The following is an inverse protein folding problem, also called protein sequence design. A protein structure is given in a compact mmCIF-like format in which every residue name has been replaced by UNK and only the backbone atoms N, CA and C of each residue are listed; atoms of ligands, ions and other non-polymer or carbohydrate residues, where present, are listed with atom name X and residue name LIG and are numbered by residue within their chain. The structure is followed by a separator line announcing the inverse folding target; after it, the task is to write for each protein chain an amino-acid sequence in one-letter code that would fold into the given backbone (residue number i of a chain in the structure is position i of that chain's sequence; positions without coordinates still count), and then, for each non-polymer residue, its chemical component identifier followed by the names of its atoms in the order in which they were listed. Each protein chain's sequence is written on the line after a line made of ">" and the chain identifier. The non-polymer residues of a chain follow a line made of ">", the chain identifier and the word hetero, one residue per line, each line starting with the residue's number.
data_IF_441819060563
#
_entry.id   IF_441819060563
#
_cell.length_a   1.000
_cell.length_b   1.000
_cell.length_c   1.000
_cell.angle_alpha   90.00
_cell.angle_beta   90.00
_cell.angle_gamma   90.00
#
_symmetry.space_group_name_H-M   'P 1'
#
loop_
_entity.id
_entity.type
_entity.pdbx_description
1 polymer ?
#
# COMPACT_ATOMS: atom_id res chain seq x y z
N UNK A 1 33.15 19.50 -14.52
CA UNK A 1 32.05 19.69 -14.56
C UNK A 1 31.22 19.64 -15.26
N UNK A 2 30.10 18.24 -14.90
CA UNK A 2 29.24 17.84 -15.80
C UNK A 2 28.18 17.35 -15.37
N UNK A 3 27.15 18.62 -15.68
CA UNK A 3 25.22 18.50 -16.42
C UNK A 3 25.39 17.87 -17.11
N UNK A 4 23.72 17.18 -17.51
CA UNK A 4 23.75 16.30 -18.23
C UNK A 4 23.39 16.84 -19.43
N UNK A 5 23.46 18.26 -19.44
CA UNK A 5 22.39 19.19 -20.74
C UNK A 5 21.23 18.75 -20.97
N UNK A 6 20.40 19.40 -21.49
CA UNK A 6 19.05 19.45 -22.09
C UNK A 6 18.56 17.44 -22.57
N UNK A 7 17.54 17.12 -21.72
CA UNK A 7 17.51 15.57 -22.22
C UNK A 7 16.26 15.34 -23.03
N UNK A 8 15.87 14.74 -23.69
CA UNK A 8 14.46 14.32 -23.84
C UNK A 8 13.73 13.57 -23.83
N UNK A 9 12.31 13.48 -23.19
CA UNK A 9 11.75 12.55 -22.73
C UNK A 9 11.15 11.23 -23.68
N UNK A 10 11.45 10.12 -22.72
CA UNK A 10 11.46 8.63 -23.83
C UNK A 10 9.66 8.79 -24.59
N UNK A 11 8.86 8.77 -25.64
CA UNK A 11 7.81 8.49 -26.73
C UNK A 11 6.67 7.95 -25.45
N UNK A 12 6.94 6.94 -24.54
CA UNK A 12 6.12 7.00 -23.51
C UNK A 12 5.28 7.78 -22.82
N UNK A 13 6.31 8.81 -22.52
CA UNK A 13 5.34 9.90 -21.78
C UNK A 13 4.07 10.29 -22.53
N UNK A 14 3.98 10.37 -24.34
CA UNK A 14 3.01 10.85 -25.27
C UNK A 14 1.75 9.59 -24.61
N UNK A 15 2.12 8.56 -24.54
CA UNK A 15 1.26 7.39 -24.60
C UNK A 15 0.57 7.62 -23.10
N UNK A 16 1.10 7.83 -22.21
CA UNK A 16 0.72 8.14 -20.86
C UNK A 16 -0.78 9.46 -20.60
N UNK A 17 -0.45 9.99 -21.50
CA UNK A 17 -1.07 11.29 -21.82
C UNK A 17 -2.61 10.48 -22.80
N UNK A 18 -2.34 9.96 -23.58
CA UNK A 18 -3.20 9.14 -24.69
C UNK A 18 -4.19 8.06 -23.83
N UNK A 19 -3.31 7.33 -22.48
CA UNK A 19 -4.20 6.00 -22.69
C UNK A 19 -5.88 6.69 -21.61
N UNK A 20 -5.76 8.07 -20.94
CA UNK A 20 -6.59 8.25 -20.26
C UNK A 20 -7.54 8.90 -20.66
N UNK A 21 -7.45 9.21 -22.52
CA UNK A 21 -8.24 9.55 -23.35
C UNK A 21 -9.27 8.50 -24.40
N UNK A 22 -8.42 7.39 -24.45
CA UNK A 22 -8.63 6.18 -25.20
C UNK A 22 -9.36 5.87 -24.80
N UNK A 23 -9.85 5.61 -23.40
CA UNK A 23 -10.53 4.70 -22.43
C UNK A 23 -12.18 5.39 -22.74
N UNK A 24 -11.94 6.37 -22.77
CA UNK A 24 -13.41 7.52 -22.84
C UNK A 24 -13.92 7.30 -24.68
N UNK A 25 -13.15 7.31 -25.69
CA UNK A 25 -13.67 6.88 -26.93
C UNK A 25 -14.16 5.85 -26.70
N UNK A 26 -13.25 4.78 -26.50
CA UNK A 26 -13.75 3.24 -26.25
C UNK A 26 -15.12 2.57 -26.01
N UNK A 27 -15.80 3.73 -24.84
CA UNK A 27 -16.95 3.34 -24.63
C UNK A 27 -18.49 3.28 -25.36
N UNK A 28 -18.55 4.47 -26.51
CA UNK A 28 -19.57 4.51 -27.17
C UNK A 28 -19.30 3.71 -28.29
N UNK A 29 -18.19 3.13 -28.91
CA UNK A 29 -17.63 2.30 -29.92
C UNK A 29 -18.21 0.50 -29.19
N UNK A 30 -18.49 0.67 -28.01
CA UNK A 30 -18.94 -0.58 -27.43
C UNK A 30 -20.40 -0.68 -27.60
N UNK A 31 -21.20 0.43 -27.33
CA UNK A 31 -22.74 0.64 -27.57
C UNK A 31 -23.26 0.46 -28.69
N UNK A 32 -22.10 1.16 -29.92
CA UNK A 32 -22.42 1.36 -31.38
C UNK A 32 -22.57 -0.54 -31.56
N UNK A 33 -21.15 -1.02 -31.32
CA UNK A 33 -21.01 -2.64 -31.17
C UNK A 33 -22.44 -3.15 -31.22
N UNK A 34 -22.66 -3.10 -30.32
CA UNK A 34 -24.03 -4.03 -29.51
C UNK A 34 -25.14 -3.71 -30.34
N UNK A 35 -25.09 -2.58 -30.78
CA UNK A 35 -26.59 -1.93 -31.79
C UNK A 35 -25.84 -2.94 -33.29
N UNK A 36 -25.39 -3.31 -33.53
CA UNK A 36 -25.18 -3.70 -34.78
C UNK A 36 -25.01 -3.15 -35.97
N UNK A 37 -25.22 -1.61 -36.22
CA UNK A 37 -25.46 -0.86 -36.93
C UNK A 37 -23.82 -0.59 -37.47
N UNK A 38 -23.48 -1.24 -39.15
CA UNK A 38 -22.78 -1.64 -39.26
C UNK A 38 -21.77 0.07 -39.69
N UNK A 39 -22.72 0.88 -40.76
CA UNK A 39 -22.90 1.68 -40.70
C UNK A 39 -22.48 3.20 -39.51
N UNK A 40 -22.82 3.14 -38.74
CA UNK A 40 -22.97 4.34 -37.42
C UNK A 40 -21.76 3.60 -36.75
N UNK A 41 -21.23 2.35 -37.11
CA UNK A 41 -19.94 1.88 -36.32
C UNK A 41 -18.73 2.63 -37.35
N UNK A 42 -18.41 2.59 -38.65
CA UNK A 42 -17.99 3.02 -39.46
C UNK A 42 -17.48 4.62 -39.85
N UNK A 43 -18.46 5.56 -39.54
CA UNK A 43 -18.97 6.98 -38.80
C UNK A 43 -17.79 6.91 -37.39
N UNK A 44 -17.88 6.09 -36.76
CA UNK A 44 -17.40 6.23 -35.06
C UNK A 44 -16.30 6.27 -34.93
N UNK A 45 -16.26 5.00 -35.90
CA UNK A 45 -14.15 5.06 -36.32
C UNK A 45 -13.31 5.98 -36.84
N UNK A 46 -13.85 6.57 -38.12
CA UNK A 46 -13.67 7.21 -38.80
C UNK A 46 -13.23 8.82 -37.96
N UNK A 47 -14.17 9.17 -37.24
CA UNK A 47 -14.48 9.89 -36.00
C UNK A 47 -13.36 9.81 -35.10
N UNK A 48 -12.93 8.81 -34.27
CA UNK A 48 -12.30 8.04 -33.41
C UNK A 48 -10.64 8.11 -33.82
N UNK A 49 -10.62 8.20 -35.12
CA UNK A 49 -9.57 8.05 -35.66
C UNK A 49 -8.61 9.13 -36.11
N UNK A 50 -9.68 10.30 -36.50
CA UNK A 50 -9.46 11.67 -36.61
C UNK A 50 -8.71 12.42 -35.32
N UNK A 51 -9.93 11.85 -34.29
CA UNK A 51 -9.55 12.27 -32.94
C UNK A 51 -8.25 12.34 -32.45
N UNK A 52 -7.79 10.52 -32.49
CA UNK A 52 -6.77 9.85 -32.55
C UNK A 52 -5.45 10.82 -33.14
N UNK A 53 -5.49 10.52 -34.48
CA UNK A 53 -4.34 11.55 -34.68
C UNK A 53 -4.20 13.07 -34.29
N UNK A 54 -5.49 14.04 -34.00
CA UNK A 54 -5.08 14.92 -33.14
C UNK A 54 -4.66 15.14 -32.36
N UNK A 55 -5.24 13.89 -31.35
CA UNK A 55 -4.12 13.78 -30.30
C UNK A 55 -2.88 13.51 -30.10
N UNK A 56 -2.57 12.48 -31.44
CA UNK A 56 -1.09 12.16 -31.63
C UNK A 56 -0.08 13.26 -31.92
N UNK A 57 -0.96 14.09 -32.77
CA UNK A 57 0.08 15.17 -33.14
C UNK A 57 0.37 16.13 -31.92
N UNK A 58 -0.53 16.46 -31.06
CA UNK A 58 -0.71 17.02 -29.57
C UNK A 58 0.41 16.37 -28.94
N UNK A 59 0.05 15.35 -28.77
CA UNK A 59 0.83 14.52 -28.07
C UNK A 59 2.59 14.45 -28.19
N UNK A 60 3.15 14.56 -29.43
CA UNK A 60 4.23 14.43 -30.65
C UNK A 60 5.05 16.09 -29.99
N UNK A 61 3.88 16.74 -30.39
CA UNK A 61 4.31 18.41 -30.01
C UNK A 61 4.75 18.57 -28.82
N UNK A 62 3.87 17.86 -27.80
CA UNK A 62 4.46 18.06 -25.92
C UNK A 62 5.96 17.35 -26.04
N UNK A 63 5.33 16.02 -26.07
CA UNK A 63 7.10 15.44 -25.93
C UNK A 63 8.24 15.94 -26.82
N UNK A 64 8.19 17.01 -27.92
CA UNK A 64 9.58 17.40 -28.32
C UNK A 64 9.53 19.12 -27.31
N UNK A 65 8.81 19.68 -27.13
CA UNK A 65 8.65 20.80 -26.25
C UNK A 65 8.79 20.48 -24.64
N UNK A 66 9.03 19.29 -24.44
CA UNK A 66 9.48 18.89 -22.89
C UNK A 66 10.38 17.77 -22.89
N UNK A 67 11.24 18.69 -22.15
CA UNK A 67 13.23 18.81 -21.76
C UNK A 67 13.16 18.84 -20.28
N UNK A 68 14.31 17.98 -19.75
CA UNK A 68 14.70 17.93 -18.42
C UNK A 68 16.42 17.86 -18.71
N UNK A 69 16.92 18.21 -17.27
CA UNK A 69 18.43 19.22 -17.56
C UNK A 69 19.00 18.78 -15.94
N UNK A 70 19.84 18.14 -15.36
CA UNK A 70 20.25 17.60 -14.15
C UNK A 70 21.48 18.66 -13.88
N UNK A 71 21.50 19.82 -13.30
CA UNK A 71 22.83 20.31 -12.84
C UNK A 71 23.52 19.61 -12.12
N UNK A 72 25.35 19.99 -12.22
CA UNK A 72 26.12 19.58 -11.54
C UNK A 72 25.63 19.49 -9.89
N UNK A 73 25.12 20.76 -9.49
CA UNK A 73 24.90 20.85 -7.98
C UNK A 73 23.61 19.97 -7.44
N UNK A 74 23.24 19.02 -8.38
CA UNK A 74 22.14 18.13 -7.99
C UNK A 74 20.73 18.80 -8.25
N UNK A 75 20.39 19.51 -9.21
CA UNK A 75 18.95 20.26 -9.09
C UNK A 75 18.34 19.79 -10.40
N UNK A 76 17.30 19.62 -10.44
CA UNK A 76 16.46 18.54 -11.45
C UNK A 76 16.09 19.74 -12.23
N UNK A 77 15.89 20.53 -13.28
CA UNK A 77 15.52 21.18 -14.00
C UNK A 77 14.34 20.83 -15.00
N UNK A 78 13.40 21.05 -15.16
CA UNK A 78 12.36 20.42 -16.06
C UNK A 78 11.22 21.48 -16.74
N UNK A 79 11.97 21.80 -18.03
CA UNK A 79 11.44 22.58 -18.85
C UNK A 79 10.54 22.41 -19.73
N UNK A 80 9.14 22.64 -20.09
CA UNK A 80 8.31 22.46 -20.77
C UNK A 80 8.45 24.01 -21.94
N UNK A 81 8.89 23.91 -23.30
CA UNK A 81 8.74 25.06 -24.22
C UNK A 81 7.91 24.74 -24.99
N UNK A 82 6.61 25.21 -24.30
CA UNK A 82 5.27 25.96 -25.54
C UNK A 82 5.41 26.98 -26.05
N UNK A 83 4.31 27.94 -25.84
CA UNK A 83 3.90 29.03 -25.92
C UNK A 83 4.57 30.11 -25.28
N UNK A 84 4.45 29.47 -23.93
CA UNK A 84 4.72 29.45 -22.67
C UNK A 84 5.92 28.81 -21.85
N UNK A 85 7.19 29.13 -21.76
CA UNK A 85 8.08 28.25 -21.13
C UNK A 85 8.10 27.96 -19.58
N UNK A 86 7.57 26.84 -19.29
CA UNK A 86 7.38 26.65 -18.11
C UNK A 86 8.55 25.67 -17.33
N UNK A 87 9.12 25.96 -16.20
CA UNK A 87 10.71 25.92 -15.56
C UNK A 87 9.80 25.20 -14.22
N UNK A 88 10.28 23.93 -13.94
CA UNK A 88 10.43 23.29 -12.49
C UNK A 88 11.31 23.07 -12.06
N UNK A 89 11.97 23.39 -11.21
CA UNK A 89 13.43 22.89 -10.36
C UNK A 89 12.61 22.29 -9.43
N UNK A 90 13.73 21.30 -9.33
CA UNK A 90 13.54 20.27 -7.80
C UNK A 90 14.69 19.90 -7.29
N UNK A 91 15.41 20.37 -6.08
CA UNK A 91 16.51 20.06 -5.79
C UNK A 91 16.87 19.14 -4.80
N UNK A 92 17.42 18.56 -5.37
CA UNK A 92 17.98 17.32 -4.06
C UNK A 92 17.15 17.02 -2.40
N UNK A 93 17.89 17.76 -2.31
CA UNK A 93 17.67 18.56 -0.87
C UNK A 93 16.34 18.32 -0.52
N UNK A 94 15.18 18.82 -1.56
CA UNK A 94 13.83 18.17 -1.15
C UNK A 94 13.41 16.99 -1.20
N UNK A 95 14.38 16.15 -1.69
CA UNK A 95 13.55 14.88 -2.38
C UNK A 95 13.58 13.42 -0.80
N UNK A 96 12.67 13.28 -0.32
CA UNK A 96 11.99 12.19 0.71
C UNK A 96 12.28 11.13 0.05
N UNK A 97 11.16 10.59 -1.28
CA UNK A 97 11.48 9.24 -2.06
C UNK A 97 11.61 9.37 -3.67
N UNK A 98 12.72 8.59 -4.44
CA UNK A 98 12.05 7.70 -5.36
C UNK A 98 12.11 6.41 -5.91
N UNK A 99 11.30 6.68 -6.93
CA UNK A 99 10.18 5.14 -7.50
C UNK A 99 10.57 5.09 -9.07
N UNK A 100 11.20 4.42 -8.99
CA UNK A 100 11.92 3.97 -10.73
C UNK A 100 10.99 2.27 -10.94
N UNK A 101 9.92 2.26 -12.13
CA UNK A 101 9.31 1.21 -12.55
C UNK A 101 9.66 0.59 -13.90
N UNK A 102 9.43 -0.46 -13.91
CA UNK A 102 9.48 -0.86 -15.29
C UNK A 102 8.51 -2.09 -15.65
N UNK A 103 7.67 -1.67 -15.82
CA UNK A 103 6.15 -2.44 -16.57
C UNK A 103 7.04 -3.54 -17.59
N UNK A 104 6.79 -4.60 -17.92
CA UNK A 104 6.98 -5.51 -19.45
C UNK A 104 6.94 -4.53 -20.26
N UNK A 105 6.02 -4.20 -20.70
CA UNK A 105 6.46 -3.18 -22.25
C UNK A 105 7.09 -2.16 -22.11
N UNK A 106 7.55 -1.38 -20.58
CA UNK A 106 8.28 -0.71 -20.75
C UNK A 106 9.90 -1.43 -20.89
N UNK A 107 10.31 -2.40 -19.86
CA UNK A 107 11.65 -3.56 -20.05
C UNK A 107 11.46 -3.27 -21.68
N UNK A 108 10.73 -4.10 -22.27
CA UNK A 108 10.88 -4.33 -23.38
C UNK A 108 11.05 -2.95 -24.59
N UNK A 109 10.98 -2.44 -24.00
CA UNK A 109 11.14 -0.82 -24.74
C UNK A 109 12.40 -0.04 -24.19
N UNK A 110 12.88 -1.00 -23.44
CA UNK A 110 13.59 -0.07 -23.06
C UNK A 110 13.63 1.64 -22.04
N UNK A 111 12.43 1.77 -21.72
CA UNK A 111 12.22 2.78 -21.28
C UNK A 111 11.73 2.55 -19.43
N UNK A 112 12.05 3.41 -18.90
CA UNK A 112 11.54 3.58 -17.18
C UNK A 112 10.58 4.89 -17.21
N UNK A 113 9.61 4.07 -16.09
CA UNK A 113 9.26 5.77 -14.88
C UNK A 113 9.66 5.96 -13.76
N UNK A 114 10.23 6.93 -13.61
CA UNK A 114 11.04 7.36 -12.30
C UNK A 114 10.01 8.42 -11.72
N UNK A 115 9.28 8.71 -10.28
CA UNK A 115 8.03 9.02 -9.34
C UNK A 115 9.28 9.97 -8.80
N UNK A 116 9.07 11.19 -8.42
CA UNK A 116 10.04 11.99 -7.92
C UNK A 116 9.25 12.37 -6.73
N UNK A 117 9.68 11.97 -5.28
CA UNK A 117 8.42 12.20 -3.95
C UNK A 117 9.48 13.40 -3.41
N UNK A 118 9.25 14.53 -3.37
CA UNK A 118 9.47 15.58 -2.81
C UNK A 118 8.96 15.41 -1.38
N UNK A 119 9.50 16.00 -0.34
CA UNK A 119 9.71 15.48 1.22
C UNK A 119 8.13 16.48 1.73
N UNK A 120 7.85 18.16 1.36
CA UNK A 120 6.89 18.84 2.02
C UNK A 120 5.52 19.23 1.13
N UNK A 121 6.00 18.87 -0.15
CA UNK A 121 4.94 18.49 -1.40
C UNK A 121 3.69 17.79 -1.24
N UNK A 122 2.62 18.63 -1.32
CA UNK A 122 1.58 17.49 -1.98
C UNK A 122 1.14 16.29 -2.38
N UNK A 123 0.47 15.09 -2.55
CA UNK A 123 0.37 13.95 -3.22
C UNK A 123 0.24 14.15 -5.23
N UNK A 124 -0.46 15.17 -5.02
CA UNK A 124 -1.00 15.87 -6.43
C UNK A 124 0.40 16.37 -7.08
N UNK A 125 1.60 16.43 -6.43
CA UNK A 125 2.84 17.02 -6.88
C UNK A 125 3.83 16.21 -7.08
N UNK A 126 3.87 15.15 -6.93
CA UNK A 126 4.63 13.75 -7.15
C UNK A 126 5.50 13.92 -9.08
N UNK A 127 6.39 14.02 -9.04
CA UNK A 127 7.05 14.14 -11.02
C UNK A 127 7.29 13.15 -11.19
N UNK A 128 6.38 12.55 -11.93
CA UNK A 128 6.90 11.31 -12.88
C UNK A 128 7.42 11.43 -14.52
N UNK A 129 8.41 11.02 -14.84
CA UNK A 129 9.32 11.14 -15.81
C UNK A 129 9.40 10.11 -16.60
N UNK A 130 9.28 10.26 -18.01
CA UNK A 130 9.06 8.71 -18.86
C UNK A 130 11.14 8.88 -19.22
N UNK A 131 11.96 8.16 -18.95
CA UNK A 131 13.05 8.47 -19.13
C UNK A 131 13.83 6.80 -19.70
N UNK A 132 15.11 7.13 -20.90
CA UNK A 132 15.85 5.69 -21.33
C UNK A 132 16.11 5.04 -20.13
N UNK A 133 16.48 3.88 -19.70
CA UNK A 133 16.65 2.97 -18.97
C UNK A 133 18.25 3.27 -18.15
N UNK A 134 18.71 4.13 -19.26
CA UNK A 134 20.32 4.49 -18.86
C UNK A 134 19.84 5.61 -17.73
N UNK A 135 19.48 6.69 -18.65
CA UNK A 135 18.96 7.98 -17.88
C UNK A 135 18.37 8.03 -16.87
N UNK A 136 17.29 6.81 -16.49
CA UNK A 136 16.64 6.74 -15.31
C UNK A 136 17.71 6.11 -13.84
N UNK A 137 18.49 5.65 -14.56
CA UNK A 137 19.51 5.05 -13.38
C UNK A 137 20.43 6.44 -13.16
N UNK A 138 21.16 6.38 -14.03
CA UNK A 138 21.97 7.97 -14.02
C UNK A 138 20.93 9.40 -12.96
N UNK A 139 19.46 9.33 -13.69
CA UNK A 139 18.87 10.20 -12.22
C UNK A 139 19.00 9.80 -11.02
N UNK A 140 18.83 8.71 -11.25
CA UNK A 140 18.73 8.19 -9.62
C UNK A 140 19.84 7.91 -8.59
N UNK A 141 20.92 7.62 -9.37
CA UNK A 141 22.56 7.80 -8.65
C UNK A 141 22.87 9.08 -8.78
N UNK A 142 22.44 9.99 -9.12
CA UNK A 142 23.27 11.12 -8.95
C UNK A 142 22.14 12.18 -7.92
N UNK A 143 20.91 12.19 -8.17
CA UNK A 143 19.73 12.49 -7.13
C UNK A 143 19.97 11.54 -5.56
N UNK A 144 20.07 10.25 -5.70
CA UNK A 144 19.95 10.03 -4.17
C UNK A 144 20.60 8.78 -4.71
N UNK A 145 22.08 8.58 -4.13
CA UNK A 145 23.20 7.71 -4.24
C UNK A 145 23.02 6.96 -3.11
N UNK A 146 22.48 5.45 -3.53
CA UNK A 146 22.17 4.43 -2.73
C UNK A 146 23.16 3.44 -2.55
N UNK A 147 24.95 3.79 -1.78
CA UNK A 147 25.84 2.37 -1.95
C UNK A 147 25.14 1.55 -0.92
N UNK A 148 25.70 0.07 -1.71
CA UNK A 148 25.77 -0.82 -0.76
C UNK A 148 26.16 -1.23 0.25
N UNK A 149 25.71 -0.92 1.27
CA UNK A 149 26.89 -0.73 2.32
C UNK A 149 25.78 -2.07 3.47
N UNK A 150 24.67 -2.02 3.61
CA UNK A 150 23.85 -3.16 4.63
C UNK A 150 23.01 -4.13 3.73
N UNK A 151 22.95 -5.06 3.14
CA UNK A 151 22.16 -5.80 2.28
C UNK A 151 21.00 -6.77 2.94
N UNK A 152 20.31 -6.93 2.86
CA UNK A 152 18.92 -7.60 3.22
C UNK A 152 18.52 -8.82 1.96
N UNK A 153 18.27 -10.38 2.25
CA UNK A 153 17.82 -10.71 1.34
C UNK A 153 16.80 -11.48 1.99
N UNK A 154 15.85 -11.41 1.71
CA UNK A 154 14.41 -11.86 2.09
C UNK A 154 14.63 -13.69 2.22
N UNK A 155 14.92 -14.44 2.96
CA UNK A 155 14.91 -16.16 2.88
C UNK A 155 13.26 -16.50 2.01
N UNK A 156 13.72 -17.84 1.84
CA UNK A 156 12.40 -18.90 1.07
C UNK A 156 11.54 -18.36 1.68
N UNK A 157 10.73 -18.84 3.39
CA UNK A 157 9.76 -18.74 3.80
C UNK A 157 9.33 -16.81 3.76
N UNK A 158 10.18 -16.31 3.93
CA UNK A 158 9.92 -14.83 4.17
C UNK A 158 9.02 -14.39 2.49
N UNK A 159 9.74 -14.90 1.41
CA UNK A 159 9.08 -14.46 -0.03
C UNK A 159 8.14 -14.80 0.17
N UNK A 160 7.80 -16.07 0.72
CA UNK A 160 5.99 -16.43 0.89
C UNK A 160 4.99 -15.92 1.65
N UNK A 161 6.02 -15.74 2.52
CA UNK A 161 5.46 -14.49 3.90
C UNK A 161 4.72 -12.57 2.64
N UNK A 162 6.11 -12.67 2.01
CA UNK A 162 5.96 -11.43 1.47
C UNK A 162 4.89 -11.08 0.28
N UNK A 163 4.48 -12.37 -0.27
CA UNK A 163 3.90 -12.74 -1.15
C UNK A 163 2.12 -12.86 -0.43
N UNK A 164 2.13 -13.74 0.03
CA UNK A 164 0.45 -13.99 1.34
C UNK A 164 0.20 -12.45 1.82
N UNK A 165 1.67 -11.83 2.38
CA UNK A 165 1.06 -10.61 3.09
C UNK A 165 0.56 -9.55 1.87
N UNK A 166 1.29 -9.35 0.82
CA UNK A 166 0.50 -8.46 0.03
C UNK A 166 -0.51 -8.64 -0.60
N UNK A 167 -1.20 -9.78 -0.67
CA UNK A 167 -2.78 -10.02 -1.24
C UNK A 167 -3.34 -10.01 -0.33
N UNK A 168 -4.79 -9.85 -0.79
CA UNK A 168 -6.09 -9.69 0.01
C UNK A 168 -6.02 -10.65 1.40
N UNK A 169 -6.47 -10.31 2.66
CA UNK A 169 -6.61 -11.26 3.60
C UNK A 169 -7.66 -12.55 3.75
N UNK A 170 -7.98 -12.71 2.60
CA UNK A 170 -8.94 -14.01 2.42
C UNK A 170 -8.37 -14.74 1.80
N UNK A 171 -7.49 -15.01 0.89
CA UNK A 171 -6.15 -15.53 0.51
C UNK A 171 -5.22 -16.40 1.18
N UNK A 172 -4.67 -15.42 2.03
CA UNK A 172 -4.12 -15.84 3.58
C UNK A 172 -4.39 -16.73 4.66
N UNK A 173 -5.37 -16.72 4.84
CA UNK A 173 -6.43 -18.24 4.97
C UNK A 173 -6.50 -19.02 4.72
N UNK A 174 -6.88 -18.97 3.31
CA UNK A 174 -6.98 -20.41 1.97
C UNK A 174 -5.60 -20.62 1.92
N UNK A 175 -4.81 -19.84 2.15
CA UNK A 175 -3.27 -20.89 2.07
C UNK A 175 -2.43 -21.95 3.48
N UNK A 176 -2.40 -20.91 4.28
CA UNK A 176 -2.53 -21.33 5.59
C UNK A 176 -2.96 -22.34 5.93
N UNK A 177 -4.25 -22.58 6.03
CA UNK A 177 -5.35 -23.85 5.71
C UNK A 177 -4.66 -24.66 4.67
N UNK A 178 -4.49 -24.21 3.72
CA UNK A 178 -3.81 -25.61 2.75
C UNK A 178 -2.35 -25.55 3.31
N UNK A 179 -1.57 -25.17 3.54
CA UNK A 179 0.45 -25.27 4.62
C UNK A 179 -0.07 -25.98 5.46
N UNK A 180 -0.89 -25.92 6.11
CA UNK A 180 -1.30 -26.24 7.36
C UNK A 180 -1.27 -27.59 7.67
N UNK A 181 -2.13 -27.72 6.24
CA UNK A 181 -2.32 -29.46 5.83
C UNK A 181 -1.24 -30.12 5.07
N UNK A 182 -0.23 -29.91 4.13
CA UNK A 182 1.06 -30.25 3.89
C UNK A 182 1.84 -31.00 4.79
N UNK A 183 1.39 -31.52 6.15
CA UNK A 183 2.60 -31.72 6.92
C UNK A 183 2.69 -33.37 6.65
N UNK A 184 1.94 -33.92 6.12
CA UNK A 184 2.16 -35.33 5.95
C UNK A 184 1.55 -35.91 4.31
N UNK A 185 2.27 -36.68 3.22
CA UNK A 185 2.08 -37.24 2.60
C UNK A 185 0.71 -38.11 2.39
N UNK A 186 0.32 -38.50 3.17
CA UNK A 186 -0.86 -39.09 3.69
C UNK A 186 -2.52 -38.48 3.44
N UNK A 187 -1.84 -37.05 4.14
CA UNK A 187 -2.96 -36.10 3.67
C UNK A 187 -2.94 -35.40 2.52
N UNK A 188 -2.26 -35.31 1.82
CA UNK A 188 -2.41 -35.28 0.48
C UNK A 188 -3.94 -35.49 -0.45
N UNK A 189 -3.75 -36.79 -0.13
CA UNK A 189 -4.86 -38.12 -0.89
C UNK A 189 -5.83 -38.05 -0.08
N UNK A 190 -6.00 -37.70 0.94
CA UNK A 190 -7.03 -37.14 1.84
C UNK A 190 -7.75 -36.08 1.73
N UNK A 191 -6.89 -34.74 1.15
CA UNK A 191 -7.20 -33.42 0.64
C UNK A 191 -7.84 -33.36 -0.63
N UNK A 192 -7.46 -34.19 -1.51
CA UNK A 192 -7.73 -34.26 -2.75
C UNK A 192 -9.25 -35.02 -2.62
N UNK A 193 -9.36 -35.90 -1.96
CA UNK A 193 -10.75 -36.82 -1.59
C UNK A 193 -11.57 -35.34 -1.32
N UNK A 194 -11.34 -35.05 -0.43
CA UNK A 194 -11.87 -33.68 0.63
C UNK A 194 -12.59 -32.43 -0.44
N UNK A 195 -11.32 -32.36 -1.17
CA UNK A 195 -11.46 -30.94 -2.23
C UNK A 195 -12.58 -31.83 -3.35
N UNK A 196 -12.54 -33.03 -3.87
CA UNK A 196 -13.46 -33.56 -4.40
C UNK A 196 -14.74 -33.64 -4.56
N UNK A 197 -15.09 -33.90 -3.03
CA UNK A 197 -16.27 -33.74 -2.10
C UNK A 197 -16.72 -32.63 -1.87
N UNK A 198 -16.22 -31.68 -1.73
CA UNK A 198 -16.78 -30.39 -1.86
C UNK A 198 -16.88 -29.83 -3.09
N UNK A 199 -16.38 -30.38 -4.05
CA UNK A 199 -16.53 -30.00 -5.61
C UNK A 199 -17.87 -30.24 -6.17
N UNK A 200 -17.85 -31.45 -5.85
CA UNK A 200 -19.33 -32.21 -5.85
C UNK A 200 -20.23 -32.25 -4.82
N UNK A 201 -20.42 -31.31 -3.44
CA UNK A 201 -21.28 -31.14 -2.84
C UNK A 201 -21.84 -29.51 -3.28
N UNK A 202 -20.85 -28.87 -4.29
CA UNK A 202 -20.81 -27.20 -4.61
C UNK A 202 -21.31 -27.65 -5.74
N UNK A 203 -21.69 -28.90 -6.33
CA UNK A 203 -22.22 -29.02 -7.98
C UNK A 203 -23.23 -29.52 -7.69
N UNK A 204 -23.91 -29.83 -6.38
CA UNK A 204 -24.99 -30.34 -6.31
C UNK A 204 -26.19 -28.95 -5.69
N UNK A 205 -25.86 -28.22 -5.30
CA UNK A 205 -26.44 -26.75 -4.53
C UNK A 205 -26.17 -25.48 -5.34
N UNK A 206 -24.97 -25.47 -5.82
CA UNK A 206 -24.94 -24.19 -6.48
C UNK A 206 -25.55 -24.22 -7.94
N UNK A 207 -26.44 -23.19 -8.38
CA UNK A 207 -26.82 -22.59 -9.43
C UNK A 207 -26.24 -22.88 -10.48
N UNK A 208 -26.48 -23.30 -11.76
CA UNK A 208 -24.95 -23.06 -13.00
C UNK A 208 -24.65 -21.95 -13.44
N UNK A 209 -25.34 -20.89 -12.97
CA UNK A 209 -24.71 -19.60 -13.27
C UNK A 209 -23.83 -18.99 -12.00
N UNK A 210 -24.00 -19.64 -10.71
CA UNK A 210 -23.16 -19.24 -9.60
C UNK A 210 -21.58 -19.76 -9.54
N UNK A 211 -21.58 -21.44 -10.40
CA UNK A 211 -20.27 -21.99 -10.25
C UNK A 211 -19.43 -21.76 -11.50
N UNK A 212 -20.10 -20.83 -12.92
CA UNK A 212 -19.46 -20.19 -13.53
C UNK A 212 -18.91 -18.88 -12.62
N UNK A 213 -19.69 -17.92 -12.10
CA UNK A 213 -18.89 -16.92 -11.01
C UNK A 213 -17.87 -17.39 -9.93
N UNK A 214 -17.98 -18.61 -9.33
CA UNK A 214 -17.10 -18.84 -8.40
C UNK A 214 -15.71 -19.66 -9.18
N UNK A 215 -15.64 -20.13 -10.78
CA UNK A 215 -14.82 -20.21 -11.44
C UNK A 215 -13.93 -19.02 -11.99
N UNK A 216 -14.64 -17.74 -12.53
CA UNK A 216 -14.27 -16.46 -12.62
C UNK A 216 -13.65 -15.87 -11.44
N UNK A 217 -13.99 -16.24 -10.46
CA UNK A 217 -13.49 -15.35 -8.92
C UNK A 217 -12.42 -16.51 -8.92
N UNK A 218 -12.54 -17.43 -8.97
CA UNK A 218 -10.96 -18.16 -8.47
C UNK A 218 -9.37 -18.25 -9.99
N UNK A 219 -10.34 -17.69 -11.05
CA UNK A 219 -9.46 -17.30 -12.09
C UNK A 219 -8.58 -16.02 -11.63
N UNK A 220 -9.77 -14.94 -11.33
CA UNK A 220 -8.77 -13.73 -11.24
C UNK A 220 -8.68 -13.88 -10.05
N UNK A 221 -8.56 -14.48 -9.61
CA UNK A 221 -8.28 -14.81 -7.74
C UNK A 221 -6.47 -15.30 -7.77
N UNK A 222 -6.55 -16.52 -9.03
CA UNK A 222 -5.31 -17.09 -9.31
C UNK A 222 -4.11 -15.98 -10.20
N UNK A 223 -4.70 -15.24 -10.97
CA UNK A 223 -4.23 -14.09 -11.49
C UNK A 223 -3.78 -12.79 -10.62
N UNK A 224 -4.83 -12.25 -9.68
CA UNK A 224 -3.73 -11.85 -8.28
C UNK A 224 -2.83 -12.41 -7.59
N UNK A 225 -2.65 -13.56 -7.26
CA UNK A 225 -1.49 -14.11 -6.97
C UNK A 225 -0.30 -13.88 -7.74
N UNK A 226 -0.62 -14.90 -8.63
CA UNK A 226 1.12 -14.67 -10.08
C UNK A 226 1.10 -13.30 -9.74
N UNK A 227 0.52 -12.21 -9.91
CA UNK A 227 0.65 -10.73 -9.74
C UNK A 227 1.86 -10.57 -8.40
N UNK A 228 0.86 -11.00 -7.63
CA UNK A 228 1.63 -10.79 -6.24
C UNK A 228 2.71 -11.34 -5.80
N UNK A 229 2.50 -12.56 -6.07
CA UNK A 229 3.77 -13.11 -5.62
C UNK A 229 4.78 -12.54 -7.23
N UNK A 230 4.72 -12.47 -8.35
CA UNK A 230 5.68 -11.56 -9.58
C UNK A 230 6.34 -10.39 -8.85
N UNK A 231 5.90 -9.75 -8.07
CA UNK A 231 6.57 -8.38 -6.91
C UNK A 231 7.33 -9.35 -6.20
N UNK A 232 7.50 -9.92 -5.63
CA UNK A 232 8.07 -10.63 -4.29
C UNK A 232 9.73 -11.55 -4.91
N UNK A 233 9.36 -11.78 -6.16
CA UNK A 233 10.44 -12.19 -6.64
C UNK A 233 11.25 -11.37 -6.66
N UNK A 234 13.02 -11.55 -6.62
CA UNK A 234 14.07 -11.24 -6.92
C UNK A 234 14.14 -9.84 -5.50
N UNK A 235 13.44 -9.64 -4.91
CA UNK A 235 13.30 -8.75 -3.78
C UNK A 235 14.75 -8.69 -3.06
N UNK A 236 15.46 -7.33 -3.31
CA UNK A 236 16.48 -6.81 -2.23
C UNK A 236 16.36 -5.79 -1.56
N UNK A 237 16.69 -5.54 -0.48
CA UNK A 237 16.66 -4.14 0.14
C UNK A 237 18.15 -4.00 0.94
N UNK A 238 18.36 -2.61 0.40
CA UNK A 238 20.15 -2.56 1.06
C UNK A 238 19.91 -0.98 2.00
N UNK A 239 20.61 -0.44 3.04
CA UNK A 239 21.06 0.65 3.30
C UNK A 239 22.45 1.32 2.75
N UNK A 240 22.64 2.13 2.56
CA UNK A 240 23.90 3.18 2.34
C UNK A 240 23.35 4.74 2.30
N UNK A 241 24.79 5.08 2.80
CA UNK A 241 24.99 7.11 2.96
C UNK A 241 23.37 7.46 3.01
N UNK A 242 22.70 6.66 3.96
CA UNK A 242 21.44 7.33 4.63
C UNK A 242 19.91 7.08 3.91
N UNK A 243 20.73 6.23 2.64
CA UNK A 243 19.39 5.75 2.15
C UNK A 243 18.87 4.41 2.21
N UNK A 244 17.56 4.33 2.51
CA UNK A 244 17.29 3.13 2.35
C UNK A 244 16.82 2.45 1.25
N UNK A 245 17.26 1.35 0.17
CA UNK A 245 16.89 0.81 -1.26
C UNK A 245 16.21 0.06 -1.10
N UNK A 246 15.50 -0.17 -2.50
CA UNK A 246 14.11 -1.64 -1.99
C UNK A 246 14.56 -1.95 -3.67
N UNK A 247 14.90 -3.48 -4.61
CA UNK A 247 14.76 -3.89 -5.79
C UNK A 247 14.22 -4.93 -5.56
N UNK A 248 12.77 -5.00 -6.64
CA UNK A 248 12.44 -6.11 -6.78
C UNK A 248 11.28 -6.39 -8.13
N UNK A 249 10.94 -7.36 -8.10
CA UNK A 249 10.04 -7.45 -8.63
C UNK A 249 10.24 -8.13 -10.45
N UNK A 250 9.45 -9.47 -10.97
CA UNK A 250 9.36 -10.29 -11.73
C UNK A 250 9.22 -9.32 -13.37
N UNK A 251 7.52 -9.25 -13.09
CA UNK A 251 6.51 -8.72 -14.26
C UNK A 251 6.98 -7.30 -14.66
N UNK A 252 7.20 -6.96 -12.95
CA UNK A 252 7.02 -5.01 -12.68
C UNK A 252 8.25 -4.69 -11.64
N UNK A 253 9.26 -5.15 -12.52
CA UNK A 253 10.75 -4.41 -11.91
C UNK A 253 10.34 -3.06 -11.05
N UNK A 254 10.70 -2.90 -9.72
CA UNK A 254 10.36 -1.63 -9.03
C UNK A 254 11.98 -1.54 -8.30
N UNK A 255 12.36 -0.17 -8.24
CA UNK A 255 13.25 -0.03 -7.48
C UNK A 255 12.71 1.29 -6.76
N UNK A 256 13.25 1.19 -5.20
CA UNK A 256 12.66 2.64 -4.34
C UNK A 256 13.64 2.94 -3.61
N UNK A 257 13.89 4.19 -3.16
CA UNK A 257 15.09 4.64 -2.56
C UNK A 257 13.88 5.57 -1.99
N UNK A 258 14.06 5.84 -0.19
CA UNK A 258 13.73 6.26 0.58
C UNK A 258 15.27 7.07 1.33
N UNK A 259 15.33 8.58 1.58
CA UNK A 259 16.01 8.70 2.47
C UNK A 259 15.70 8.63 3.75
N UNK A 260 16.53 8.53 4.57
CA UNK A 260 16.52 8.02 5.88
C UNK A 260 16.02 9.60 6.69
N UNK A 261 16.73 10.69 6.58
CA UNK A 261 16.56 12.06 7.40
C UNK A 261 15.49 12.33 7.22
N UNK A 262 14.27 12.21 6.35
CA UNK A 262 13.08 12.51 5.61
C UNK A 262 11.90 11.71 5.54
N UNK A 263 12.28 10.21 6.15
CA UNK A 263 11.09 9.35 6.35
C UNK A 263 10.38 10.04 7.10
N UNK A 264 8.87 9.97 7.03
CA UNK A 264 8.14 10.67 7.93
C UNK A 264 7.37 9.13 8.59
N UNK A 265 6.41 8.39 8.04
CA UNK A 265 6.37 7.50 8.96
C UNK A 265 6.98 6.31 8.80
N UNK A 266 7.49 4.94 9.80
CA UNK A 266 7.45 3.10 9.38
C UNK A 266 5.89 2.56 10.19
N UNK A 267 5.52 2.13 9.11
CA UNK A 267 4.10 0.94 9.47
C UNK A 267 4.89 -0.24 9.74
N UNK A 268 4.52 -0.81 10.54
CA UNK A 268 4.50 -2.60 10.27
C UNK A 268 3.20 -3.02 10.84
N UNK A 269 2.55 -3.65 10.01
CA UNK A 269 1.16 -4.14 10.10
C UNK A 269 1.04 -5.72 10.26
N UNK A 270 0.67 -5.75 11.71
CA UNK A 270 -0.15 -6.73 12.27
C UNK A 270 -1.18 -7.21 12.03
N UNK A 271 -1.19 -7.76 10.70
CA UNK A 271 -2.60 -8.27 10.20
C UNK A 271 -2.93 -10.21 10.71
N UNK A 272 -3.88 -10.63 10.81
CA UNK A 272 -4.42 -11.77 11.47
C UNK A 272 -3.08 -12.70 10.67
N UNK A 273 -2.62 -13.01 9.45
CA UNK A 273 -1.66 -13.90 8.79
C UNK A 273 -0.86 -13.44 9.29
N UNK A 274 -0.46 -12.26 9.48
CA UNK A 274 1.31 -11.86 9.41
C UNK A 274 1.84 -12.29 11.10
N UNK A 275 0.48 -12.54 12.14
CA UNK A 275 1.20 -12.72 13.34
C UNK A 275 0.71 -14.33 13.28
N UNK A 276 0.29 -14.90 12.73
CA UNK A 276 -0.06 -16.48 12.68
C UNK A 276 1.48 -17.46 11.76
N UNK A 277 1.60 -16.33 10.89
CA UNK A 277 3.20 -16.69 9.89
C UNK A 277 4.43 -16.43 10.92
N UNK A 278 4.00 -15.13 12.08
CA UNK A 278 5.02 -14.68 13.06
C UNK A 278 6.43 -13.65 11.68
N UNK A 279 5.74 -13.79 10.92
CA UNK A 279 5.84 -12.67 9.64
C UNK A 279 5.58 -11.00 9.52
N UNK A 280 5.85 -10.31 9.50
CA UNK A 280 5.20 -8.35 9.82
C UNK A 280 6.24 -7.78 8.88
N UNK A 281 4.95 -7.10 7.99
CA UNK A 281 5.69 -6.17 6.74
C UNK A 281 5.73 -4.83 7.01
N UNK A 282 6.71 -4.25 7.09
CA UNK A 282 6.96 -3.19 7.13
C UNK A 282 6.99 -2.21 6.17
N UNK A 283 5.87 -0.94 5.87
CA UNK A 283 5.73 -0.31 4.89
C UNK A 283 6.36 1.39 5.81
N UNK A 284 6.84 1.85 4.12
CA UNK A 284 7.41 3.13 4.63
C UNK A 284 6.54 4.63 4.24
N UNK A 285 6.19 5.26 4.87
CA UNK A 285 5.94 7.09 3.97
C UNK A 285 6.96 7.81 4.26
N UNK A 286 6.96 8.35 3.15
CA UNK A 286 8.02 9.17 3.06
C UNK A 286 7.69 10.78 1.86
N UNK A 287 7.57 11.80 2.84
CA UNK A 287 6.54 13.10 2.16
C UNK A 287 5.10 12.60 1.86
N UNK A 288 5.32 12.78 0.27
CA UNK A 288 4.04 12.13 -0.20
C UNK A 288 3.74 11.12 -1.16
N UNK A 289 5.12 10.19 -0.54
CA UNK A 289 5.12 8.83 -1.10
C UNK A 289 4.47 8.04 -0.07
N UNK A 290 3.24 7.19 -0.34
CA UNK A 290 2.33 6.63 0.33
C UNK A 290 2.35 4.92 -0.55
N UNK A 291 3.26 4.14 -0.06
CA UNK A 291 3.13 2.81 -1.02
C UNK A 291 2.47 1.75 -0.51
N UNK A 292 1.48 1.27 -0.83
CA UNK A 292 0.38 -0.23 -0.58
C UNK A 292 1.37 -1.48 -0.79
N UNK A 293 2.29 -1.25 -0.96
CA UNK A 293 3.33 -2.74 -1.28
C UNK A 293 4.76 -2.75 0.06
N UNK A 294 4.47 -3.46 0.67
CA UNK A 294 5.83 -3.36 2.08
C UNK A 294 7.07 -3.39 1.43
N UNK A 295 7.68 -2.52 2.20
CA UNK A 295 9.22 -2.65 1.92
C UNK A 295 10.07 -4.01 2.50
N UNK A 296 10.14 -4.29 3.22
CA UNK A 296 10.30 -6.20 3.58
C UNK A 296 9.22 -6.64 4.26
N UNK A 297 9.77 -7.48 4.95
CA UNK A 297 9.18 -8.36 5.81
C UNK A 297 9.82 -8.82 6.73
N UNK A 298 9.99 -8.83 8.16
CA UNK A 298 11.08 -9.31 9.30
C UNK A 298 10.09 -10.50 10.01
N UNK A 299 10.68 -11.49 10.48
CA UNK A 299 10.35 -12.68 11.19
C UNK A 299 10.47 -11.94 12.86
N UNK A 300 9.44 -12.42 13.73
CA UNK A 300 9.29 -12.27 15.20
C UNK A 300 10.56 -12.99 15.36
N UNK A 301 11.26 -12.39 16.47
CA UNK A 301 13.10 -12.66 16.73
C UNK A 301 14.16 -11.46 15.91
N UNK A 302 13.66 -11.54 14.72
CA UNK A 302 14.54 -10.38 13.70
C UNK A 302 14.49 -8.73 14.05
N UNK A 303 14.16 -8.63 15.45
CA UNK A 303 13.93 -7.04 14.98
C UNK A 303 15.26 -6.29 15.49
N UNK A 304 16.20 -6.77 15.84
CA UNK A 304 17.61 -6.35 15.04
C UNK A 304 17.87 -5.57 13.80
N UNK A 305 17.27 -6.98 12.83
CA UNK A 305 17.47 -6.28 11.33
C UNK A 305 16.47 -5.23 10.95
N UNK A 306 16.01 -4.72 11.84
CA UNK A 306 14.54 -3.67 11.54
C UNK A 306 15.76 -2.33 11.93
N UNK A 307 16.27 -2.58 13.27
CA UNK A 307 16.62 -1.49 13.30
C UNK A 307 18.04 -1.22 13.18
N UNK A 308 18.80 -2.10 12.41
CA UNK A 308 19.78 -1.60 11.27
C UNK A 308 19.51 -1.27 10.21
N UNK A 309 18.43 -1.48 9.63
CA UNK A 309 17.88 -1.04 8.51
C UNK A 309 16.97 0.34 8.64
N UNK A 310 16.97 0.17 9.19
CA UNK A 310 15.82 1.78 10.07
C UNK A 310 16.47 2.08 11.29
N UNK A 311 17.31 2.85 11.66
CA UNK A 311 17.65 3.54 12.96
C UNK A 311 16.56 4.26 13.58
N UNK A 312 16.76 4.26 14.74
CA UNK A 312 15.53 5.30 15.56
C UNK A 312 13.96 4.21 15.30
N UNK A 313 14.16 3.32 14.61
CA UNK A 313 12.62 2.69 14.63
C UNK A 313 12.38 1.87 16.06
N UNK A 314 10.79 2.13 16.87
CA UNK A 314 10.45 1.91 17.92
C UNK A 314 9.70 1.12 18.02
N UNK A 315 9.30 0.34 18.44
CA UNK A 315 7.88 -0.25 18.99
C UNK A 315 7.02 0.22 19.67
N UNK A 316 5.81 0.21 19.52
CA UNK A 316 5.50 0.67 20.60
C UNK A 316 5.42 0.02 21.66
N UNK A 317 5.02 0.34 23.07
CA UNK A 317 5.37 -0.90 24.06
C UNK A 317 4.40 -1.85 24.76
N UNK A 318 4.57 -2.35 24.47
CA UNK A 318 3.64 -3.96 24.66
C UNK A 318 2.68 -3.86 26.28
N UNK A 319 1.75 -2.77 26.62
CA UNK A 319 1.31 -2.65 27.50
C UNK A 319 0.55 -4.06 27.54
N UNK A 320 0.47 -4.66 29.15
CA UNK A 320 -0.13 -5.91 29.60
C UNK A 320 -1.81 -5.56 29.29
N UNK A 321 -2.58 -6.18 29.21
CA UNK A 321 -4.07 -6.06 29.28
C UNK A 321 -4.61 -5.27 30.86
N UNK A 322 -4.87 -4.45 30.68
CA UNK A 322 -5.73 -3.63 31.51
C UNK A 322 -7.20 -3.25 31.40
N UNK A 323 -8.41 -4.25 32.23
CA UNK A 323 -9.55 -3.50 32.17
C UNK A 323 -10.11 -2.01 32.89
N UNK A 324 -9.12 -1.41 33.49
CA UNK A 324 -9.03 -0.09 33.37
C UNK A 324 -8.66 0.76 32.21
N UNK A 325 -8.01 -0.23 31.15
CA UNK A 325 -8.20 0.92 29.99
C UNK A 325 -9.27 0.91 29.49
N UNK A 326 -9.95 -0.11 29.29
CA UNK A 326 -11.50 -0.19 29.22
C UNK A 326 -12.39 0.71 29.56
N UNK A 327 -12.14 0.69 30.54
CA UNK A 327 -13.09 2.00 31.67
C UNK A 327 -13.05 3.50 30.76
N UNK A 328 -14.29 3.40 30.46
CA UNK A 328 -15.16 4.63 29.80
C UNK A 328 -15.03 5.05 28.01
N UNK A 329 -14.37 3.81 27.78
CA UNK A 329 -14.12 3.50 25.96
C UNK A 329 -15.94 3.00 25.41
N UNK A 330 -15.80 3.67 24.54
CA UNK A 330 -17.33 4.08 23.66
C UNK A 330 -17.28 2.16 22.98
N UNK A 331 -18.04 0.99 23.57
CA UNK A 331 -18.39 0.51 23.11
C UNK A 331 -18.76 0.29 21.24
N UNK A 332 -19.34 1.65 20.73
CA UNK A 332 -19.88 1.62 19.77
C UNK A 332 -18.57 1.34 18.59
N UNK A 333 -17.67 1.20 18.50
CA UNK A 333 -16.44 1.00 17.97
C UNK A 333 -16.67 -0.64 17.60
N UNK A 334 -17.24 -1.53 18.32
CA UNK A 334 -17.81 -2.79 17.87
C UNK A 334 -18.91 -3.18 17.25
N UNK A 335 -20.09 -1.88 17.00
CA UNK A 335 -20.86 -2.06 16.69
C UNK A 335 -21.01 -2.39 15.16
N UNK A 336 -20.18 -1.95 13.93
CA UNK A 336 -20.00 -3.02 12.79
C UNK A 336 -19.88 -4.61 12.99
N UNK A 337 -19.15 -4.96 13.81
CA UNK A 337 -18.84 -6.54 13.11
C UNK A 337 -19.68 -6.84 14.66
N UNK A 338 -19.87 -6.65 15.73
CA UNK A 338 -21.26 -6.64 16.79
C UNK A 338 -22.61 -7.08 15.89
N UNK A 339 -23.00 -6.18 15.28
CA UNK A 339 -24.46 -6.10 14.40
C UNK A 339 -24.54 -7.10 13.62
N UNK A 340 -23.19 -7.10 12.81
CA UNK A 340 -23.48 -8.27 11.50
C UNK A 340 -23.39 -9.85 12.17
N UNK A 341 -22.63 -9.98 13.67
CA UNK A 341 -22.66 -11.28 14.00
C UNK A 341 -23.93 -11.09 14.73
N UNK A 342 -24.84 -10.63 15.61
CA UNK A 342 -25.95 -10.71 15.92
C UNK A 342 -26.86 -11.07 15.02
N UNK A 343 -26.94 -10.15 13.85
CA UNK A 343 -27.90 -10.21 13.14
C UNK A 343 -27.79 -11.69 12.32
N UNK A 344 -26.58 -12.23 12.20
CA UNK A 344 -26.37 -13.61 11.92
C UNK A 344 -26.71 -14.71 12.43
N UNK A 345 -26.48 -14.41 13.88
CA UNK A 345 -26.87 -15.49 15.34
C UNK A 345 -28.53 -15.40 14.79
N UNK A 346 -29.48 -14.42 15.02
CA UNK A 346 -30.48 -14.04 14.72
C UNK A 346 -30.97 -15.30 13.55
N UNK A 347 -30.27 -14.55 12.50
CA UNK A 347 -30.71 -15.75 10.72
C UNK A 347 -30.69 -16.94 11.13
N UNK A 348 -29.50 -17.53 12.23
CA UNK A 348 -29.17 -19.15 12.11
C UNK A 348 -30.53 -19.64 12.94
N UNK A 349 -30.94 -18.99 13.88
CA UNK A 349 -31.65 -19.44 14.93
C UNK A 349 -32.94 -19.55 14.61
N UNK A 350 -33.88 -18.27 13.37
CA UNK A 350 -34.47 -18.66 12.61
C UNK A 350 -34.82 -19.60 11.57
N UNK A 351 -33.61 -19.66 10.94
CA UNK A 351 -33.43 -20.90 10.00
C UNK A 351 -33.23 -22.39 10.34
N UNK A 352 -32.84 -22.39 11.30
CA UNK A 352 -32.91 -23.47 12.38
C UNK A 352 -34.30 -23.95 12.66
N UNK A 353 -35.18 -23.36 12.82
CA UNK A 353 -36.57 -23.32 12.67
C UNK A 353 -37.37 -23.51 11.31
N UNK A 354 -37.24 -23.15 10.24
CA UNK A 354 -37.86 -23.01 9.16
C UNK A 354 -37.32 -23.36 7.58
N UNK A 355 -35.81 -23.61 8.31
CA UNK A 355 -35.20 -24.29 6.92
C UNK A 355 -33.60 -24.59 7.02
N UNK A 356 -33.55 -25.84 8.29
CA UNK A 356 -32.19 -26.33 8.65
C UNK A 356 -31.45 -26.64 7.37
N UNK A 357 -31.51 -26.81 6.02
CA UNK A 357 -30.60 -26.90 4.96
C UNK A 357 -29.43 -25.86 4.73
N UNK A 358 -30.44 -24.73 5.19
CA UNK A 358 -29.62 -23.31 5.14
C UNK A 358 -28.53 -23.34 6.33
N UNK A 359 -28.71 -23.55 7.22
CA UNK A 359 -27.32 -23.37 7.97
C UNK A 359 -26.14 -23.89 7.83
N UNK A 360 -25.49 -24.69 7.08
CA UNK A 360 -24.15 -24.40 6.95
C UNK A 360 -23.88 -23.34 6.06
N UNK A 361 -24.44 -22.51 5.23
CA UNK A 361 -24.77 -21.82 3.94
C UNK A 361 -24.15 -20.33 5.04
N UNK A 362 -25.44 -20.13 6.10
CA UNK A 362 -25.07 -19.14 6.96
C UNK A 362 -23.97 -19.44 8.24
N UNK A 363 -23.50 -20.61 8.24
CA UNK A 363 -22.60 -20.77 9.40
C UNK A 363 -21.00 -19.95 9.35
N UNK A 364 -20.89 -20.43 7.42
CA UNK A 364 -19.90 -19.48 7.42
C UNK A 364 -19.59 -18.32 7.25
N UNK A 365 -20.62 -17.35 6.99
CA UNK A 365 -20.43 -15.96 7.33
C UNK A 365 -20.68 -15.76 9.08
N UNK A 366 -21.00 -16.23 9.41
CA UNK A 366 -20.86 -15.98 11.20
C UNK A 366 -19.96 -15.95 11.81
N UNK A 367 -19.25 -16.99 11.84
CA UNK A 367 -17.82 -17.48 11.42
C UNK A 367 -16.85 -16.71 11.36
N UNK A 368 -16.98 -16.24 10.44
CA UNK A 368 -16.25 -14.59 9.82
C UNK A 368 -16.40 -13.76 10.28
N UNK A 369 -17.37 -13.29 10.85
CA UNK A 369 -18.63 -12.07 11.40
C UNK A 369 -17.56 -12.58 13.12
N UNK A 370 -17.69 -13.26 13.92
CA UNK A 370 -17.42 -13.67 14.79
C UNK A 370 -16.09 -13.17 15.32
N UNK A 371 -14.72 -13.92 13.99
CA UNK A 371 -13.40 -13.42 13.85
C UNK A 371 -13.12 -12.09 13.36
N UNK A 372 -14.15 -11.14 12.89
CA UNK A 372 -14.02 -9.80 12.55
C UNK A 372 -14.31 -8.84 14.00
N UNK A 373 -14.96 -9.51 14.72
CA UNK A 373 -15.56 -9.19 16.24
C UNK A 373 -14.11 -9.17 16.95
N UNK A 374 -13.36 -10.15 17.33
CA UNK A 374 -12.65 -10.66 17.99
C UNK A 374 -11.17 -9.21 17.51
N UNK A 375 -11.28 -9.86 15.90
CA UNK A 375 -10.41 -8.61 15.42
C UNK A 375 -10.48 -6.98 16.15
N UNK A 376 -11.68 -6.50 16.02
CA UNK A 376 -11.89 -4.83 17.05
C UNK A 376 -11.85 -4.82 18.39
N UNK A 377 -12.56 -6.13 19.21
CA UNK A 377 -11.59 -6.08 20.56
C UNK A 377 -10.47 -5.82 20.47
N UNK A 378 -9.86 -6.58 20.08
CA UNK A 378 -8.34 -6.79 20.29
C UNK A 378 -7.69 -5.14 19.72
N UNK A 379 -8.25 -4.28 18.59
CA UNK A 379 -7.77 -2.81 18.57
C UNK A 379 -8.46 -2.17 19.99
N UNK A 380 -9.37 -2.14 20.42
CA UNK A 380 -10.25 -1.36 21.88
C UNK A 380 -9.76 -1.95 23.00
N UNK A 381 -8.94 -2.66 22.37
CA UNK A 381 -7.88 -3.20 23.71
C UNK A 381 -6.63 -2.69 24.00
N UNK A 382 -5.88 -2.38 22.67
CA UNK A 382 -4.25 -2.24 22.69
C UNK A 382 -4.14 -0.89 21.97
N UNK A 383 -5.18 -0.16 21.17
CA UNK A 383 -4.90 1.04 20.11
C UNK A 383 -4.47 2.15 21.52
N UNK A 384 -3.65 2.68 21.13
CA UNK A 384 -2.88 3.52 22.40
C UNK A 384 -1.66 4.51 21.29
N UNK A 385 -1.24 5.60 21.91
CA UNK A 385 0.22 6.12 21.44
C UNK A 385 0.60 6.77 22.45
N UNK A 386 2.15 6.39 22.49
CA UNK A 386 3.16 7.04 23.04
C UNK A 386 4.27 7.53 22.62
N UNK A 387 4.43 8.82 23.51
CA UNK A 387 5.74 9.77 23.42
C UNK A 387 6.74 8.96 23.98
N UNK A 388 7.63 8.41 23.25
CA UNK A 388 9.03 7.87 23.50
C UNK A 388 10.02 9.00 23.41
N UNK A 389 11.20 8.97 23.87
CA UNK A 389 12.03 10.20 24.24
C UNK A 389 12.40 11.02 23.10
N UNK A 390 12.08 9.81 21.76
CA UNK A 390 13.19 10.58 20.57
C UNK A 390 11.84 10.50 19.36
N UNK A 391 10.90 9.51 19.69
CA UNK A 391 10.08 9.06 18.29
C UNK A 391 8.21 8.85 18.97
N UNK A 392 7.63 9.61 18.26
CA UNK A 392 6.43 9.36 18.68
C UNK A 392 5.41 7.74 18.31
N UNK A 393 5.16 7.09 19.17
CA UNK A 393 4.51 5.59 18.26
C UNK A 393 3.10 6.02 18.62
N UNK A 394 2.74 4.87 18.03
CA UNK A 394 0.95 4.73 18.53
C UNK A 394 0.62 3.07 17.96
N UNK A 395 -0.32 2.47 17.90
CA UNK A 395 -0.81 1.74 17.47
C UNK A 395 -2.11 2.02 17.36
N UNK A 396 -2.76 1.32 16.11
CA UNK A 396 -4.56 1.74 15.47
C UNK A 396 -4.64 0.57 14.88
N UNK A 397 -6.21 0.34 15.05
CA UNK A 397 -6.65 -0.48 13.97
C UNK A 397 -7.30 0.27 12.50
N UNK A 398 -7.21 -0.52 11.58
CA UNK A 398 -7.74 -0.45 10.58
C UNK A 398 -8.01 -1.97 10.24
N UNK A 399 -9.47 -1.57 10.14
CA UNK A 399 -10.17 -3.11 9.85
C UNK A 399 -9.81 -4.38 10.87
N UNK A 400 -9.54 -5.57 9.96
CA UNK A 400 -8.65 -6.22 10.45
C UNK A 400 -7.73 -6.40 11.47
N UNK A 401 -6.76 -5.52 10.55
CA UNK A 401 -5.39 -5.38 10.88
C UNK A 401 -4.93 -4.03 11.82
N UNK A 402 -4.11 -4.76 12.87
CA UNK A 402 -3.24 -3.82 13.70
C UNK A 402 -2.32 -3.00 12.99
N UNK A 403 -2.18 -1.46 13.09
CA UNK A 403 -1.24 -0.77 12.59
C UNK A 403 0.06 -0.02 13.41
N UNK A 404 1.36 -0.60 13.85
CA UNK A 404 2.10 0.35 14.73
C UNK A 404 2.87 1.26 13.55
N UNK A 405 2.62 2.39 14.37
CA UNK A 405 3.35 3.47 13.57
C UNK A 405 4.42 4.08 14.55
N UNK A 406 5.83 4.21 13.88
CA UNK A 406 6.75 5.25 14.22
C UNK A 406 6.87 6.64 13.53
N UNK A 407 6.54 7.05 13.92
CA UNK A 407 6.49 8.32 13.66
C UNK A 407 7.71 9.28 13.53
N UNK A 408 8.46 9.85 12.42
CA UNK A 408 10.06 10.41 12.04
C UNK A 408 9.94 11.63 12.23
N UNK A 409 9.04 12.37 11.16
CA UNK A 409 9.07 13.55 10.70
C UNK A 409 8.63 14.74 11.78
N UNK A 410 9.29 15.89 11.75
CA UNK A 410 8.30 16.65 12.80
C UNK A 410 7.46 17.88 11.55
N UNK A 411 7.40 17.58 10.96
CA UNK A 411 6.01 18.16 9.36
C UNK A 411 4.48 16.89 9.85
N UNK A 412 4.51 16.71 11.52
CA UNK A 412 3.46 16.70 11.92
C UNK A 412 2.18 17.35 12.45
N UNK A 413 1.48 17.61 11.80
CA UNK A 413 0.28 18.28 12.16
C UNK A 413 -1.23 17.11 13.29
N UNK A 414 -0.50 17.36 14.35
CA UNK A 414 -1.78 16.97 15.54
C UNK A 414 -2.69 17.80 15.61
N UNK A 415 -3.86 16.77 15.50
CA UNK A 415 -5.33 17.58 16.28
C UNK A 415 -6.04 16.38 17.16
N UNK A 416 -6.02 17.09 18.34
CA UNK A 416 -6.96 16.34 18.99
C UNK A 416 -8.27 16.66 19.37
N UNK A 417 -9.18 15.54 19.04
CA UNK A 417 -10.86 15.90 18.80
C UNK A 417 -11.84 15.31 20.21
N UNK A 418 -12.42 16.12 20.85
CA UNK A 418 -13.25 15.56 21.77
C UNK A 418 -14.60 15.24 21.35
N UNK A 419 -15.48 14.14 21.43
CA UNK A 419 -16.81 14.01 21.63
C UNK A 419 -17.16 14.23 22.92
N UNK A 420 -18.40 15.36 23.21
CA UNK A 420 -19.09 15.58 24.60
C UNK A 420 -19.14 14.01 25.37
N UNK A 421 -19.33 12.98 25.07
CA UNK A 421 -18.69 11.58 25.63
C UNK A 421 -17.87 11.16 25.80
N UNK A 422 -16.52 11.68 25.03
CA UNK A 422 -15.14 11.60 24.85
C UNK A 422 -15.07 12.91 26.59
N UNK A 423 -15.50 13.95 26.33
CA UNK A 423 -15.04 14.98 27.66
C UNK A 423 -15.43 14.30 28.87
N UNK A 424 -16.91 13.93 29.04
CA UNK A 424 -16.92 13.34 30.45
C UNK A 424 -16.58 12.53 30.72
N UNK A 425 -15.87 11.49 30.10
CA UNK A 425 -15.02 10.25 30.16
C UNK A 425 -13.37 10.70 30.21
N UNK A 426 -13.09 11.83 30.11
CA UNK A 426 -12.00 12.35 30.09
C UNK A 426 -10.79 11.51 28.97
N UNK A 427 -11.84 11.09 27.72
CA UNK A 427 -11.14 11.07 26.54
C UNK A 427 -10.71 11.81 24.96
N UNK A 428 -9.89 12.02 24.32
CA UNK A 428 -9.62 12.04 22.82
C UNK A 428 -9.51 11.31 21.90
N UNK A 429 -9.77 11.77 20.92
CA UNK A 429 -9.33 10.89 19.82
C UNK A 429 -8.30 11.84 18.94
N UNK A 430 -7.01 11.26 18.64
CA UNK A 430 -5.51 11.93 18.03
C UNK A 430 -5.91 11.71 16.49
N UNK A 431 -5.85 12.51 15.62
CA UNK A 431 -5.57 12.67 14.05
C UNK A 431 -4.08 13.24 14.38
N UNK A 432 -3.05 12.39 13.55
CA UNK A 432 -2.03 12.61 13.10
C UNK A 432 -2.45 12.95 11.49
N UNK A 433 -2.03 14.26 10.79
CA UNK A 433 -1.94 14.54 9.45
C UNK A 433 -0.40 14.76 9.23
N UNK A 434 -0.49 13.76 7.82
CA UNK A 434 1.20 14.50 7.41
C UNK A 434 1.42 15.16 5.85
N UNK A 435 2.18 14.83 5.53
CA UNK A 435 2.55 15.60 4.20
C UNK A 435 1.90 14.75 3.15
N UNK A 436 1.28 15.21 2.16
CA UNK A 436 0.70 14.46 1.06
C UNK A 436 -0.84 14.15 1.71
N UNK A 437 -1.53 14.92 2.19
CA UNK A 437 -3.10 14.29 2.86
C UNK A 437 -3.39 13.06 3.65
N UNK A 438 -2.44 12.66 3.86
CA UNK A 438 -2.28 11.08 4.91
C UNK A 438 -2.74 11.57 6.26
N UNK A 439 -4.08 11.17 6.90
CA UNK A 439 -4.98 11.47 7.66
C UNK A 439 -4.72 10.37 8.54
N UNK A 440 -4.35 9.87 10.02
CA UNK A 440 -4.17 8.85 10.59
C UNK A 440 -4.88 9.26 11.85
N UNK A 441 -6.04 8.57 12.51
CA UNK A 441 -6.71 8.69 13.58
C UNK A 441 -6.34 7.52 14.33
N UNK A 442 -5.86 7.69 15.89
CA UNK A 442 -5.86 6.87 16.82
C UNK A 442 -7.24 6.74 17.79
N UNK A 443 -8.25 6.26 18.14
CA UNK A 443 -9.61 6.18 18.79
C UNK A 443 -9.90 6.82 19.87
N UNK A 444 -10.09 7.34 20.94
CA UNK A 444 -10.34 6.77 21.99
C UNK A 444 -9.73 6.18 23.48
N UNK A 445 -8.55 7.86 23.14
CA UNK A 445 -6.88 7.40 24.16
C UNK A 445 -7.65 8.10 25.20
N UNK A 446 -7.08 8.27 26.62
CA UNK A 446 -6.85 9.05 28.01
C UNK A 446 -6.42 10.66 27.34
N UNK A 447 -7.34 11.26 27.81
CA UNK A 447 -6.70 13.02 27.53
C UNK A 447 -5.93 13.03 28.05
N UNK A 448 -4.96 12.32 29.33
CA UNK A 448 -3.37 12.82 29.48
C UNK A 448 -2.29 12.20 28.46
N UNK A 449 -2.60 11.12 28.12
CA UNK A 449 -2.13 10.60 27.02
C UNK A 449 -1.70 11.14 25.56
N UNK A 450 -2.98 11.80 25.84
CA UNK A 450 -3.08 12.61 24.19
C UNK A 450 -2.12 14.07 24.62
N UNK A 451 -2.20 14.66 25.14
CA UNK A 451 -1.97 15.38 25.76
C UNK A 451 -0.28 15.55 26.15
N UNK A 452 0.09 14.36 26.49
CA UNK A 452 1.49 14.19 26.28
C UNK A 452 2.15 13.91 25.32
N UNK A 453 1.27 13.12 24.10
CA UNK A 453 1.94 13.28 22.95
C UNK A 453 2.00 14.61 22.28
N UNK A 454 1.12 15.86 22.75
CA UNK A 454 0.86 17.40 22.21
C UNK A 454 2.42 17.63 22.68
N UNK A 455 2.27 17.83 23.90
CA UNK A 455 4.20 18.20 25.05
C UNK A 455 5.07 17.90 24.32
N UNK A 456 5.01 16.46 23.87
CA UNK A 456 6.11 15.74 23.12
C UNK A 456 6.57 16.42 22.13
N UNK A 457 5.50 16.91 20.63
CA UNK A 457 5.34 17.40 19.42
C UNK A 457 5.93 18.93 19.44
N UNK A 458 5.28 19.65 20.82
CA UNK A 458 5.82 21.04 21.09
C UNK A 458 7.11 21.16 21.52
N UNK A 459 7.53 20.36 22.88
CA UNK A 459 8.93 20.50 22.87
C UNK A 459 10.17 19.66 22.14
N UNK A 460 9.99 18.88 21.27
CA UNK A 460 10.70 18.44 20.10
C UNK A 460 10.25 19.42 18.94
N UNK A 461 10.76 20.71 18.79
CA UNK A 461 11.26 21.23 18.04
C UNK A 461 11.99 19.56 16.85
N UNK A 462 11.64 18.64 16.35
CA UNK A 462 11.89 17.86 16.03
C UNK A 462 12.72 17.90 14.34
N UNK A 463 13.69 19.18 14.61
CA UNK A 463 14.49 19.26 13.54
C UNK A 463 16.07 19.69 14.35
N UNK A 464 16.53 19.23 14.80
CA UNK A 464 18.04 18.80 14.90
C UNK A 464 18.63 19.22 13.50
N UNK A 465 19.28 21.13 14.08
CA UNK A 465 19.79 21.04 12.00
C UNK A 465 21.24 20.77 11.85
N UNK A 466 21.60 20.13 12.94
CA UNK A 466 23.01 19.46 13.02
C UNK A 466 23.48 17.89 12.87
N UNK A 467 22.02 17.12 13.51
CA UNK A 467 22.13 15.58 13.14
C UNK A 467 21.59 15.16 11.91
N UNK A 468 22.01 14.31 10.85
CA UNK A 468 21.96 13.28 9.90
C UNK A 468 21.82 12.11 10.60
N UNK A 469 21.01 11.13 10.50
CA UNK A 469 20.49 10.02 11.24
C UNK A 469 21.01 8.63 10.34
#
# INVERSE_FOLDING_TARGET
>A
MTGTGPRRYHPFFALGFMRRTLLLYLVPLVQVLFAREWQALWRALAQDLALFCLLALVSAVMLRASSWELDAAGVLHLRWDLILSFERRIQNSQLAAVQIERPMLYCLAGASRVTLYPALLPKGQAVTLHLTRRDARMLADRMMPAPQQEIYHPAGGQRLAFALLGANSLSTLLLVALALRQGDNAAEQIALEQINQAAAWAARWLPAGLAWALTAWTFLFGLSLVRSFSHTLFYRVWRGGGVLASRGGLLVRVERRFRLDRLTCAEVRLSPGARLLRCYPVYLTAGCCNIDAPLFVYRAGQEDLVRRLLPGFQMPPRQPFSLAWLRGRSLVFLAPAGGCLGFLILLLLVASWALPAALPLLALPAVVCAFWLVCEIEGLLREGAWPTEKHLTFLRQRRMSMHCVCVFSPATALRISQSPWGVLRGRATLTFAYPGRLRERVRSIPLSDALACAAFLERNDLYDKDHPV
#
